data_IF_613341324232
#
_entry.id   IF_613341324232
#
_cell.length_a   1.000
_cell.length_b   1.000
_cell.length_c   1.000
_cell.angle_alpha   90.00
_cell.angle_beta   90.00
_cell.angle_gamma   90.00
#
_symmetry.space_group_name_H-M   'P 1'
#
loop_
_entity.id
_entity.type
_entity.pdbx_description
1 polymer ?
#
# COMPACT_ATOMS: atom_id res chain seq x y z
N UNK A 1 -6.43 34.86 7.72
CA UNK A 1 -6.63 33.69 7.13
C UNK A 1 -5.78 32.99 6.30
N UNK A 2 -4.83 32.20 7.26
CA UNK A 2 -3.88 31.64 6.99
C UNK A 2 -4.02 30.32 6.40
N UNK A 3 -3.85 29.91 4.68
CA UNK A 3 -4.00 28.65 3.91
C UNK A 3 -3.30 27.47 4.61
N UNK A 4 -3.27 26.71 5.05
CA UNK A 4 -2.47 25.59 5.85
C UNK A 4 -3.07 24.73 4.32
N UNK A 5 -1.59 24.81 3.54
CA UNK A 5 -1.57 23.88 2.48
C UNK A 5 -1.15 22.54 3.06
N UNK A 6 -2.34 22.11 3.11
CA UNK A 6 -2.37 20.09 3.86
C UNK A 6 -1.59 19.51 2.65
N UNK A 7 0.20 19.14 2.77
CA UNK A 7 0.44 18.51 2.10
C UNK A 7 0.36 16.98 1.92
N UNK A 8 -1.04 16.67 1.92
CA UNK A 8 -1.85 15.63 1.70
C UNK A 8 -2.49 15.24 0.50
N UNK A 9 -1.96 16.21 -0.48
CA UNK A 9 -2.71 16.21 -2.10
C UNK A 9 -1.59 15.47 -2.77
N UNK A 10 -0.49 14.71 -2.59
CA UNK A 10 0.69 14.70 -2.93
C UNK A 10 1.08 13.13 -3.52
N UNK A 11 0.66 12.25 -2.64
CA UNK A 11 0.64 10.97 -2.70
C UNK A 11 -0.04 10.82 -4.76
N UNK A 12 1.17 9.91 -5.08
CA UNK A 12 0.86 9.53 -7.20
C UNK A 12 1.50 8.43 -6.90
N UNK A 13 1.40 7.71 -8.05
CA UNK A 13 2.31 6.80 -8.72
C UNK A 13 3.60 7.13 -9.25
N UNK A 14 4.82 6.57 -9.17
CA UNK A 14 5.49 7.29 -9.72
C UNK A 14 6.55 6.45 -10.66
N UNK A 15 8.10 5.98 -9.70
CA UNK A 15 8.53 4.68 -10.55
C UNK A 15 7.96 3.65 -10.93
N UNK A 16 7.85 2.90 -11.90
CA UNK A 16 7.76 1.85 -12.16
C UNK A 16 8.25 0.70 -12.98
N UNK A 17 7.91 -0.62 -13.32
CA UNK A 17 8.56 -1.64 -14.18
C UNK A 17 7.56 -2.35 -14.51
N UNK A 18 7.66 -2.55 -16.17
CA UNK A 18 7.32 -3.70 -17.04
C UNK A 18 6.09 -2.62 -17.58
N UNK A 19 4.80 -3.83 -18.55
CA UNK A 19 3.73 -3.01 -19.06
C UNK A 19 2.60 -2.51 -17.88
N UNK A 20 3.05 -0.91 -17.28
CA UNK A 20 2.34 -0.10 -16.57
C UNK A 20 1.81 1.39 -17.58
N UNK A 21 0.71 1.64 -17.51
CA UNK A 21 0.10 2.64 -17.65
C UNK A 21 0.10 3.60 -16.67
N UNK A 22 0.19 4.84 -16.35
CA UNK A 22 -0.46 5.49 -15.29
C UNK A 22 -1.47 6.88 -16.14
N UNK A 23 -1.67 7.03 -15.65
CA UNK A 23 -3.42 8.32 -15.82
C UNK A 23 -3.78 8.79 -14.49
N UNK A 24 -4.39 9.84 -14.75
CA UNK A 24 -5.17 10.81 -13.91
C UNK A 24 -3.98 11.48 -13.27
N UNK A 25 -3.46 11.87 -13.87
CA UNK A 25 -2.05 12.86 -12.83
C UNK A 25 -1.51 11.65 -12.01
N UNK A 26 -1.43 10.40 -12.31
CA UNK A 26 -0.83 9.02 -12.04
C UNK A 26 -1.21 8.28 -10.28
N UNK A 27 -2.42 9.10 -10.48
CA UNK A 27 -3.44 8.20 -9.92
C UNK A 27 -4.08 6.90 -9.88
N UNK A 28 -3.76 6.82 -11.10
CA UNK A 28 -4.30 4.92 -11.43
C UNK A 28 -3.18 4.53 -11.94
N UNK A 29 -3.15 3.85 -11.88
CA UNK A 29 -2.03 2.20 -12.59
C UNK A 29 -2.52 0.89 -13.12
N UNK A 30 -2.67 0.82 -13.89
CA UNK A 30 -3.33 -0.25 -14.95
C UNK A 30 -1.85 -0.86 -15.87
N UNK A 31 -2.14 -2.55 -15.54
CA UNK A 31 -1.40 -3.07 -16.26
C UNK A 31 -1.63 -3.45 -17.78
N UNK A 32 -0.84 -2.58 -18.67
CA UNK A 32 -1.32 -3.13 -19.98
C UNK A 32 -0.35 -4.03 -21.06
N UNK A 33 0.25 -4.84 -20.29
CA UNK A 33 1.25 -5.71 -21.16
C UNK A 33 0.36 -7.14 -21.91
N UNK A 34 0.75 -8.50 -22.09
CA UNK A 34 0.10 -9.56 -22.14
C UNK A 34 -0.50 -10.25 -20.79
N UNK A 35 -1.07 -11.62 -21.52
CA UNK A 35 -2.36 -12.08 -20.82
C UNK A 35 -1.40 -12.02 -19.23
N UNK A 36 -0.44 -12.44 -19.21
CA UNK A 36 0.29 -12.50 -17.72
C UNK A 36 1.70 -12.21 -17.90
N UNK A 37 2.47 -11.58 -16.71
CA UNK A 37 3.30 -10.71 -16.86
C UNK A 37 3.55 -10.32 -15.29
N UNK A 38 4.52 -9.80 -14.24
CA UNK A 38 5.55 -9.36 -13.09
C UNK A 38 5.43 -7.56 -13.81
N UNK A 39 4.31 -6.86 -13.03
CA UNK A 39 4.75 -5.71 -13.51
C UNK A 39 4.75 -4.56 -11.99
N UNK A 40 5.49 -3.61 -11.83
CA UNK A 40 5.24 -2.89 -10.53
C UNK A 40 5.18 -1.50 -10.98
N UNK A 41 4.91 -1.05 -9.70
CA UNK A 41 4.84 0.46 -9.48
C UNK A 41 4.48 0.70 -7.98
N UNK A 42 5.31 1.64 -7.85
CA UNK A 42 5.66 2.40 -6.64
C UNK A 42 4.84 4.14 -6.44
N UNK A 43 5.00 4.45 -4.70
CA UNK A 43 3.94 5.17 -4.52
C UNK A 43 5.82 6.50 -4.85
N UNK A 44 5.27 7.53 -4.85
CA UNK A 44 6.49 8.97 -5.08
C UNK A 44 6.90 9.20 -3.79
N UNK A 45 6.21 9.17 -2.77
CA UNK A 45 6.71 8.94 -1.29
C UNK A 45 7.47 8.07 -0.46
N UNK A 46 8.25 8.53 0.47
CA UNK A 46 8.93 7.82 1.28
C UNK A 46 8.49 7.93 2.66
N UNK A 47 8.62 6.64 3.42
CA UNK A 47 7.85 6.72 5.16
C UNK A 47 9.13 6.08 5.65
N UNK A 48 9.74 7.14 6.57
CA UNK A 48 10.34 6.79 7.84
C UNK A 48 10.02 6.92 8.99
N UNK A 49 8.56 7.32 9.49
CA UNK A 49 8.05 8.24 10.79
C UNK A 49 6.81 8.09 10.14
N UNK A 50 5.75 7.89 12.06
CA UNK A 50 4.18 8.15 11.67
C UNK A 50 3.84 6.95 11.17
N UNK A 51 2.33 7.59 10.90
CA UNK A 51 1.10 7.00 10.69
C UNK A 51 0.44 7.01 9.39
N UNK A 52 0.99 6.46 8.35
CA UNK A 52 0.42 6.59 7.02
C UNK A 52 -0.70 6.17 6.58
N UNK A 53 -1.79 6.64 6.25
CA UNK A 53 -2.85 5.69 5.80
C UNK A 53 -3.00 6.48 4.20
N UNK A 54 -2.90 5.06 3.40
CA UNK A 54 -2.84 5.06 1.75
C UNK A 54 -4.36 4.21 1.22
N UNK A 55 -5.23 5.14 0.64
CA UNK A 55 -6.76 4.59 0.39
C UNK A 55 -6.78 3.96 -1.03
N UNK A 56 -7.15 2.90 -1.44
CA UNK A 56 -6.81 2.64 -2.85
C UNK A 56 -8.37 2.00 -3.20
N UNK A 57 -8.72 2.00 -4.63
CA UNK A 57 -10.16 1.46 -4.97
C UNK A 57 -9.34 0.37 -6.20
N UNK A 58 -9.93 -0.92 -5.96
CA UNK A 58 -9.79 -1.65 -7.25
C UNK A 58 -10.65 -1.41 -8.44
N UNK A 59 -10.54 -1.03 -9.74
CA UNK A 59 -10.50 -0.43 -10.26
C UNK A 59 -10.87 -1.99 -11.33
N UNK A 60 -10.35 -2.60 -11.78
CA UNK A 60 -10.75 -4.06 -12.78
C UNK A 60 -9.74 -4.73 -12.02
N UNK A 61 -9.70 -6.14 -11.98
CA UNK A 61 -8.98 -7.52 -11.56
C UNK A 61 -9.36 -8.69 -12.52
N UNK A 62 -8.47 -9.33 -12.82
CA UNK A 62 -8.56 -10.38 -13.64
C UNK A 62 -9.29 -11.71 -13.11
N UNK A 63 -7.87 -12.60 -11.96
CA UNK A 63 -8.38 -12.79 -11.23
C UNK A 63 -8.00 -12.96 -9.80
N UNK A 64 -6.84 -12.93 -9.59
CA UNK A 64 -5.91 -12.31 -8.14
C UNK A 64 -6.00 -10.83 -8.08
N UNK A 65 -6.07 -10.50 -7.02
CA UNK A 65 -6.07 -9.22 -6.94
C UNK A 65 -4.37 -8.66 -7.07
N UNK A 66 -4.18 -7.43 -7.41
CA UNK A 66 -2.75 -6.77 -7.71
C UNK A 66 -2.27 -7.41 -5.84
N UNK A 67 -0.77 -7.77 -5.87
CA UNK A 67 -0.40 -7.23 -4.60
C UNK A 67 0.00 -6.17 -4.38
N UNK A 68 -0.93 -5.65 -2.64
CA UNK A 68 -0.78 -4.41 -2.08
C UNK A 68 0.15 -4.32 -0.87
N UNK A 69 1.23 -3.61 -0.47
CA UNK A 69 2.52 -3.65 -0.03
C UNK A 69 3.28 -2.36 0.53
N UNK A 70 4.79 -2.63 0.80
CA UNK A 70 5.77 -1.76 0.83
C UNK A 70 7.11 -3.08 0.01
N UNK A 71 8.02 -1.88 -0.07
CA UNK A 71 9.57 -2.40 -0.20
C UNK A 71 10.75 -1.40 0.68
N UNK A 72 11.79 -0.88 0.76
CA UNK A 72 12.84 -0.18 1.48
C UNK A 72 12.36 0.60 0.21
N UNK A 73 12.80 1.86 0.62
CA UNK A 73 12.58 3.00 -0.52
C UNK A 73 14.00 2.42 -1.55
N UNK A 74 15.25 2.24 -1.05
CA UNK A 74 16.46 1.66 -1.95
C UNK A 74 16.44 0.48 -2.77
N UNK A 75 15.38 -0.03 -2.57
CA UNK A 75 14.95 -0.91 -3.52
C UNK A 75 14.99 -1.13 -4.63
N UNK A 76 15.99 -0.99 -5.97
CA UNK A 76 15.83 -0.92 -7.20
C UNK A 76 14.60 -1.47 -7.67
N UNK A 77 13.47 -1.05 -8.68
CA UNK A 77 12.76 -1.74 -9.15
C UNK A 77 13.44 -3.10 -10.32
N UNK A 78 12.63 -3.74 -10.06
CA UNK A 78 13.35 -5.32 -10.93
C UNK A 78 12.23 -5.76 -11.64
N UNK A 79 12.04 -6.94 -12.42
CA UNK A 79 10.83 -7.86 -12.75
C UNK A 79 10.36 -8.59 -12.10
N UNK A 80 10.85 -9.07 -10.75
CA UNK A 80 10.38 -9.48 -9.76
C UNK A 80 10.72 -9.17 -8.54
N UNK A 81 10.12 -8.02 -8.31
CA UNK A 81 9.63 -6.92 -7.35
C UNK A 81 8.94 -7.96 -5.55
N UNK A 82 8.22 -8.50 -6.19
CA UNK A 82 7.59 -9.55 -5.25
C UNK A 82 8.33 -10.48 -4.18
N UNK A 83 9.39 -11.23 -5.01
CA UNK A 83 10.41 -11.96 -4.42
C UNK A 83 11.32 -11.43 -3.66
N UNK A 84 11.74 -10.04 -3.74
CA UNK A 84 12.56 -9.21 -3.25
C UNK A 84 12.83 -9.31 -1.37
N UNK A 85 13.76 -9.60 -1.08
CA UNK A 85 13.64 -9.79 1.09
C UNK A 85 12.70 -8.43 1.66
N UNK A 86 12.82 -7.60 1.09
CA UNK A 86 12.65 -6.53 1.44
C UNK A 86 11.03 -6.12 1.37
N UNK A 87 10.30 -7.04 0.05
CA UNK A 87 8.56 -6.69 -0.08
C UNK A 87 8.05 -7.66 0.76
N UNK A 88 6.87 -6.49 1.71
CA UNK A 88 5.91 -7.06 2.67
C UNK A 88 4.70 -6.74 2.18
N UNK A 89 3.60 -7.42 2.28
CA UNK A 89 2.36 -7.01 2.21
C UNK A 89 1.24 -8.06 1.73
N UNK A 90 0.18 -7.91 1.25
CA UNK A 90 -0.66 -8.75 0.53
C UNK A 90 -0.54 -9.22 -0.95
N UNK A 91 -0.97 -10.14 -1.16
CA UNK A 91 -1.68 -10.37 -2.21
C UNK A 91 -3.03 -11.01 -2.15
N UNK A 92 -3.88 -10.24 -2.74
CA UNK A 92 -5.32 -10.37 -2.85
C UNK A 92 -5.87 -10.42 -1.15
N UNK A 93 -5.29 -10.00 -0.75
CA UNK A 93 -5.47 -9.34 1.23
C UNK A 93 -5.36 -10.33 2.29
N UNK A 94 -5.55 -11.92 1.60
CA UNK A 94 -5.76 -12.74 2.78
C UNK A 94 -4.10 -13.58 2.73
N UNK A 95 -3.57 -13.13 1.89
CA UNK A 95 -2.53 -13.94 1.41
C UNK A 95 -0.76 -12.86 1.69
N UNK A 96 -0.43 -13.25 2.87
CA UNK A 96 1.04 -12.11 2.98
C UNK A 96 1.98 -12.46 2.01
N UNK A 97 2.36 -11.78 2.02
CA UNK A 97 4.26 -11.60 1.52
C UNK A 97 4.92 -11.51 2.56
N UNK A 98 5.65 -11.88 3.06
CA UNK A 98 6.40 -11.52 4.26
C UNK A 98 8.11 -11.86 3.84
N UNK A 99 9.09 -10.81 3.61
CA UNK A 99 10.01 -11.00 2.88
C UNK A 99 10.44 -11.93 1.67
N UNK A 100 9.70 -11.57 0.80
CA UNK A 100 9.61 -11.58 -0.71
C UNK A 100 9.19 -13.10 -0.58
N UNK A 101 8.01 -13.39 0.58
CA UNK A 101 7.65 -15.22 0.01
C UNK A 101 6.18 -14.91 0.48
N UNK A 102 5.71 -15.54 -0.66
CA UNK A 102 4.32 -15.55 -0.54
C UNK A 102 3.93 -16.97 0.11
N UNK A 103 3.01 -16.51 1.20
CA UNK A 103 2.32 -18.36 1.50
C UNK A 103 1.24 -18.39 0.80
N UNK A 104 1.30 -19.49 0.44
CA UNK A 104 0.30 -20.50 -0.69
C UNK A 104 -0.88 -21.21 0.17
N UNK A 105 -1.63 -19.90 0.14
CA UNK A 105 -2.99 -20.19 0.90
C UNK A 105 -4.36 -20.04 -0.49
N UNK A 106 -4.79 -20.80 0.03
CA UNK A 106 -6.26 -20.98 -0.93
C UNK A 106 -6.52 -20.28 -2.26
N UNK A 107 -7.52 -20.17 -2.95
CA UNK A 107 -8.27 -19.72 -4.09
C UNK A 107 -9.80 -18.29 -3.43
N UNK A 108 -9.14 -17.24 -2.99
CA UNK A 108 -10.79 -17.12 -1.81
C UNK A 108 -10.52 -15.72 -2.33
N UNK A 109 -11.38 -15.19 -3.75
CA UNK A 109 -11.44 -14.10 -4.14
C UNK A 109 -11.65 -12.57 -3.31
N UNK A 110 -11.46 -12.16 -2.11
CA UNK A 110 -12.39 -11.35 -1.13
C UNK A 110 -12.44 -10.38 -1.71
N UNK A 111 -10.99 -9.73 -2.95
CA UNK A 111 -11.30 -8.31 -3.19
C UNK A 111 -11.81 -8.28 -4.25
N UNK A 112 -12.98 -7.37 -4.63
CA UNK A 112 -13.46 -7.20 -6.27
C UNK A 112 -13.42 -5.88 -7.02
N UNK A 113 -13.63 -6.01 -7.81
CA UNK A 113 -13.87 -4.78 -8.85
C UNK A 113 -14.89 -3.56 -7.78
N UNK A 114 -14.44 -2.33 -7.88
CA UNK A 114 -15.08 -1.52 -7.18
C UNK A 114 -14.85 -1.76 -5.27
N UNK A 115 -14.34 -2.67 -5.34
CA UNK A 115 -13.97 -2.58 -3.68
C UNK A 115 -13.02 -1.88 -3.27
N UNK A 116 -12.81 -1.16 -1.68
CA UNK A 116 -11.86 -0.11 -1.04
C UNK A 116 -11.23 -0.62 -0.01
N UNK A 117 -9.76 -0.55 -0.45
CA UNK A 117 -8.85 -0.81 0.94
C UNK A 117 -8.12 0.34 1.35
N UNK A 118 -7.31 0.09 2.32
CA UNK A 118 -6.64 1.24 3.64
C UNK A 118 -5.72 0.18 3.86
N UNK A 119 -4.54 0.78 2.75
CA UNK A 119 -3.06 -0.05 3.75
C UNK A 119 -2.47 1.29 4.62
N UNK A 120 -2.61 1.14 5.35
CA UNK A 120 -1.73 1.82 6.38
C UNK A 120 -0.19 1.24 7.12
N UNK A 121 0.73 2.48 6.64
CA UNK A 121 2.12 2.39 6.99
C UNK A 121 2.50 3.27 8.39
N UNK A 122 2.52 1.95 9.73
CA UNK A 122 2.85 2.66 11.04
C UNK A 122 4.14 2.13 10.43
N UNK A 123 5.04 3.11 10.99
CA UNK A 123 6.48 3.45 10.86
C UNK A 123 7.00 3.07 12.35
N UNK A 124 6.19 3.67 13.13
CA UNK A 124 6.44 3.82 14.50
C UNK A 124 6.32 2.88 15.28
N UNK A 125 5.65 2.02 14.85
CA UNK A 125 5.16 0.56 15.17
C UNK A 125 5.81 -0.85 14.37
N UNK A 126 6.51 -0.25 13.37
CA UNK A 126 7.13 -1.30 12.38
C UNK A 126 6.03 -2.20 12.07
N UNK A 127 4.92 -1.80 11.56
CA UNK A 127 3.51 -2.46 11.09
C UNK A 127 3.21 -2.15 9.76
N UNK A 128 2.40 -3.14 9.10
CA UNK A 128 1.59 -2.73 8.58
C UNK A 128 -0.21 -2.92 8.67
N UNK A 129 -0.57 -2.37 8.23
CA UNK A 129 -2.47 -2.37 8.42
C UNK A 129 -3.21 -2.87 7.03
N UNK A 130 -3.97 -3.51 6.74
CA UNK A 130 -4.55 -3.90 5.51
C UNK A 130 -6.07 -3.71 5.70
N UNK A 131 -6.89 -2.92 5.47
CA UNK A 131 -8.59 -2.83 6.26
C UNK A 131 -9.15 -2.93 4.54
N UNK A 132 -10.25 -3.77 4.54
CA UNK A 132 -11.14 -4.12 3.43
C UNK A 132 -12.41 -3.35 4.13
N UNK A 133 -12.67 -1.92 3.27
CA UNK A 133 -13.43 -1.19 3.39
C UNK A 133 -15.61 -2.10 3.83
N UNK A 134 -15.70 -2.90 2.47
CA UNK A 134 -16.79 -3.60 2.49
C UNK A 134 -17.27 -4.84 3.44
N UNK A 135 -16.32 -5.52 3.91
CA UNK A 135 -16.31 -6.37 4.72
C UNK A 135 -15.93 -6.05 6.25
N UNK A 136 -14.94 -5.20 6.23
CA UNK A 136 -14.98 -4.60 7.64
C UNK A 136 -13.28 -4.90 8.04
N UNK A 137 -12.63 -6.07 7.16
CA UNK A 137 -11.92 -6.82 7.63
C UNK A 137 -10.74 -5.90 7.78
N UNK A 138 -9.95 -6.32 8.99
CA UNK A 138 -8.50 -6.15 9.21
C UNK A 138 -7.33 -6.83 8.94
N UNK A 139 -6.56 -6.65 8.13
CA UNK A 139 -4.95 -8.11 8.32
C UNK A 139 -4.02 -6.52 8.94
N UNK A 140 -3.07 -7.88 9.65
CA UNK A 140 -1.84 -6.85 10.35
C UNK A 140 -0.80 -7.87 10.16
N UNK A 141 0.37 -6.94 10.01
CA UNK A 141 1.55 -7.89 9.13
C UNK A 141 3.00 -6.89 10.39
N UNK A 142 3.50 -7.25 11.66
CA UNK A 142 4.76 -6.51 11.13
C UNK A 142 6.08 -6.58 10.84
N UNK A 143 6.32 -5.70 10.62
CA UNK A 143 8.04 -5.52 9.84
C UNK A 143 8.94 -6.01 10.45
N UNK A 144 10.14 -6.82 9.96
CA UNK A 144 11.72 -6.71 10.40
C UNK A 144 12.41 -6.13 9.69
N UNK A 145 12.14 -4.88 10.24
CA UNK A 145 13.32 -3.57 10.11
C UNK A 145 14.86 -3.75 9.50
N UNK A 146 15.25 -5.37 10.32
CA UNK A 146 16.61 -5.59 9.69
C UNK A 146 16.79 -5.78 7.75
N UNK A 147 15.53 -6.55 7.66
CA UNK A 147 15.42 -6.85 6.18
C UNK A 147 14.66 -6.05 5.42
N UNK A 148 13.71 -5.56 5.92
CA UNK A 148 13.10 -4.37 5.41
C UNK A 148 13.52 -2.79 5.92
N UNK A 149 14.29 -2.58 5.80
CA UNK A 149 14.81 -0.78 6.48
C UNK A 149 14.06 0.34 5.55
N UNK A 150 13.73 1.55 6.72
CA UNK A 150 13.35 2.37 6.65
C UNK A 150 14.63 3.19 5.59
N UNK A 151 13.80 3.96 4.71
CA UNK A 151 12.69 4.10 4.66
C UNK A 151 11.84 3.60 3.49
N UNK A 152 10.20 3.09 3.61
CA UNK A 152 9.51 2.31 2.93
C UNK A 152 8.79 3.43 1.56
N UNK A 153 8.95 2.33 0.85
CA UNK A 153 7.92 2.90 -0.22
C UNK A 153 6.78 2.06 -0.64
N UNK A 154 5.57 2.29 -0.81
CA UNK A 154 4.68 1.73 -1.28
C UNK A 154 4.97 0.84 -2.60
N UNK A 155 4.35 -0.50 -2.91
CA UNK A 155 4.50 -0.77 -3.92
C UNK A 155 3.52 -2.05 -4.30
N UNK A 156 3.12 -1.68 -5.17
CA UNK A 156 2.03 -2.43 -5.76
C UNK A 156 2.59 -3.46 -6.99
N UNK A 157 2.28 -4.52 -7.20
CA UNK A 157 2.29 -5.47 -8.41
C UNK A 157 1.13 -5.95 -8.83
N UNK A 158 1.08 -5.99 -10.33
CA UNK A 158 -0.22 -6.65 -10.95
C UNK A 158 0.39 -7.70 -12.09
N UNK A 159 -0.58 -8.58 -12.00
CA UNK A 159 0.35 -9.78 -12.65
C UNK A 159 -0.79 -10.13 -14.00
N UNK A 160 -1.97 -9.57 -14.01
CA UNK A 160 -2.71 -9.82 -15.23
C UNK A 160 -3.35 -8.63 -15.94
N UNK A 161 -3.65 -8.77 -17.17
CA UNK A 161 -3.63 -7.68 -18.10
C UNK A 161 -5.16 -7.26 -18.25
N UNK A 162 -5.03 -5.89 -17.65
CA UNK A 162 -6.79 -5.07 -16.69
C UNK A 162 -6.47 -5.04 -15.50
N UNK A 163 -5.89 -5.85 -14.60
CA UNK A 163 -5.34 -5.15 -13.28
C UNK A 163 -5.49 -3.83 -13.10
N UNK A 164 -6.16 -3.08 -12.24
CA UNK A 164 -5.94 -1.71 -12.18
C UNK A 164 -6.45 -1.25 -10.38
N UNK A 165 -5.50 -0.33 -10.64
CA UNK A 165 -5.78 0.29 -8.91
C UNK A 165 -5.70 1.64 -9.22
N UNK A 166 -6.84 2.76 -8.51
CA UNK A 166 -6.61 4.06 -7.96
C UNK A 166 -6.39 4.19 -7.21
N UNK A 167 -5.59 5.23 -6.72
CA UNK A 167 -5.19 5.75 -5.10
C UNK A 167 -6.05 6.55 -5.36
N UNK A 168 -7.27 6.76 -4.33
CA UNK A 168 -7.54 8.05 -3.59
C UNK A 168 -7.02 9.22 -2.53
N UNK A 169 -6.24 8.81 -2.73
CA UNK A 169 -5.22 10.27 -1.23
C UNK A 169 -4.94 8.90 -0.14
N UNK A 170 -4.08 9.95 0.45
CA UNK A 170 -3.32 9.67 1.43
C UNK A 170 -3.88 10.84 2.74
N UNK A 171 -3.76 9.87 4.19
CA UNK A 171 -3.46 10.75 5.27
C UNK A 171 -2.63 10.53 6.29
N UNK A 172 -1.96 11.34 7.32
CA UNK A 172 -1.37 11.41 7.80
C UNK A 172 -2.18 10.79 9.43
N UNK A 173 -1.98 9.73 10.30
CA UNK A 173 -2.70 9.63 11.33
C UNK A 173 -1.89 10.61 12.90
N UNK A 174 -2.75 11.53 13.12
CA UNK A 174 -1.73 12.28 14.15
C UNK A 174 -1.19 11.22 14.88
N UNK A 175 -0.41 11.74 15.22
CA UNK A 175 0.54 11.35 16.66
C UNK A 175 0.00 10.68 17.62
N UNK A 176 0.64 9.87 18.65
CA UNK A 176 -0.15 9.65 20.36
C UNK A 176 -0.13 11.30 20.70
N UNK A 177 1.05 11.85 20.54
CA UNK A 177 1.17 13.31 21.14
C UNK A 177 0.18 14.09 20.96
N UNK A 178 -0.16 14.00 19.98
CA UNK A 178 -1.48 14.86 19.16
C UNK A 178 -2.78 14.35 19.91
N UNK A 179 -3.08 13.68 20.56
CA UNK A 179 -4.48 12.93 20.91
C UNK A 179 -4.25 13.68 22.19
N UNK A 180 -3.27 13.41 22.99
CA UNK A 180 -3.11 14.51 24.57
C UNK A 180 -3.98 16.05 24.29
N UNK A 181 -3.71 16.46 23.65
CA UNK A 181 -4.17 18.04 22.98
C UNK A 181 -5.63 18.20 23.03
N UNK A 182 -6.50 16.82 22.65
CA UNK A 182 -7.85 17.20 22.56
C UNK A 182 -8.85 15.93 23.50
N UNK A 183 -8.18 15.30 24.56
CA UNK A 183 -8.98 14.58 25.28
C UNK A 183 -9.74 15.74 26.49
N UNK A 184 -10.79 15.90 26.41
CA UNK A 184 -11.50 17.04 27.59
C UNK A 184 -11.62 16.34 28.74
N UNK A 185 -11.45 17.75 29.64
CA UNK A 185 -10.40 17.29 30.93
C UNK A 185 -10.70 16.30 32.05
N UNK A 186 -12.12 15.98 32.12
CA UNK A 186 -12.18 15.49 33.14
C UNK A 186 -12.00 13.69 33.76
N UNK A 187 -10.52 13.43 32.83
CA UNK A 187 -9.68 12.26 33.40
C UNK A 187 -8.38 12.10 34.04
N UNK A 188 -8.17 13.65 34.73
CA UNK A 188 -6.53 13.15 35.21
C UNK A 188 -6.98 13.15 36.97
N UNK A 189 -7.13 11.74 37.25
CA UNK A 189 -6.46 11.58 38.50
C UNK A 189 -5.35 10.88 38.60
#
# INVERSE_FOLDING_TARGET
>A
ASQESSTFDQEAFGEFYGAITLSEHNHIAAYSGPWIGDASVCGKNSYSSGVHHLRFRIMDKFYNAPFLGISTAAQLMTEHMIACPSTNGWSNFDFPVVNGKEEFVGKDRILRPGDAVTLTLDCDRRQLLLRHLRTNRLSHLPIDVRICPFPWKLLIVFRRRDDSIRLLGGSVGLTTTDLDGKLPDPLKT
#
